data_IF_340873300360
#
_entry.id   IF_340873300360
#
_cell.length_a   1.000
_cell.length_b   1.000
_cell.length_c   1.000
_cell.angle_alpha   90.00
_cell.angle_beta   90.00
_cell.angle_gamma   90.00
#
_symmetry.space_group_name_H-M   'P 1'
#
loop_
_entity.id
_entity.type
_entity.pdbx_description
1 polymer ?
#
# COMPACT_ATOMS: atom_id res chain seq x y z
N UNK A 1 -4.45 -34.22 12.51
CA UNK A 1 -4.41 -33.32 11.14
C UNK A 1 -5.64 -32.21 11.62
N UNK A 2 -6.28 -32.12 12.71
CA UNK A 2 -7.65 -31.34 12.28
C UNK A 2 -7.29 -29.72 13.04
N UNK A 3 -6.02 -29.73 13.27
CA UNK A 3 -6.24 -27.70 13.55
C UNK A 3 -5.38 -27.45 12.75
N UNK A 4 -5.13 -27.71 11.00
CA UNK A 4 -4.68 -27.17 10.14
C UNK A 4 -6.37 -26.39 9.91
N UNK A 5 -7.51 -26.82 9.61
CA UNK A 5 -8.66 -26.46 9.57
C UNK A 5 -9.16 -25.15 10.20
N UNK A 6 -9.00 -25.01 11.26
CA UNK A 6 -9.87 -24.18 11.58
C UNK A 6 -8.85 -23.08 12.07
N UNK A 7 -7.45 -22.61 11.52
CA UNK A 7 -6.26 -21.81 11.66
C UNK A 7 -6.65 -21.12 10.33
N UNK A 8 -7.14 -21.91 9.27
CA UNK A 8 -7.26 -21.85 7.87
C UNK A 8 -8.84 -21.24 7.79
N UNK A 9 -9.35 -21.51 8.11
CA UNK A 9 -11.01 -20.41 8.21
C UNK A 9 -10.90 -18.86 9.31
N UNK A 10 -10.11 -18.99 10.09
CA UNK A 10 -9.65 -17.71 10.78
C UNK A 10 -8.80 -16.44 10.43
N UNK A 11 -8.41 -17.19 9.70
CA UNK A 11 -7.06 -16.58 8.65
C UNK A 11 -7.85 -15.78 7.50
N UNK A 12 -9.36 -16.59 6.69
CA UNK A 12 -9.75 -16.02 5.29
C UNK A 12 -10.61 -15.08 6.03
N UNK A 13 -11.45 -15.36 7.45
CA UNK A 13 -12.10 -14.13 8.11
C UNK A 13 -11.31 -13.00 8.45
N UNK A 14 -10.62 -13.21 9.04
CA UNK A 14 -8.72 -12.19 8.99
C UNK A 14 -8.87 -10.91 7.70
N UNK A 15 -8.84 -11.67 6.48
CA UNK A 15 -7.99 -11.26 5.32
C UNK A 15 -9.84 -10.30 4.53
N UNK A 16 -10.62 -10.90 4.98
CA UNK A 16 -11.57 -10.19 4.72
C UNK A 16 -12.18 -8.80 5.18
N UNK A 17 -11.61 -8.50 6.91
CA UNK A 17 -11.37 -7.90 7.40
C UNK A 17 -10.56 -6.67 7.43
N UNK A 18 -9.77 -7.14 7.04
CA UNK A 18 -8.00 -6.29 6.27
C UNK A 18 -8.43 -5.45 5.26
N UNK A 19 -9.12 -6.13 4.12
CA UNK A 19 -9.43 -5.97 2.39
C UNK A 19 -10.41 -4.75 2.70
N UNK A 20 -12.07 -5.27 3.57
CA UNK A 20 -12.75 -4.18 4.20
C UNK A 20 -12.25 -2.86 4.51
N UNK A 21 -11.57 -2.69 5.49
CA UNK A 21 -10.61 -2.01 6.12
C UNK A 21 -10.03 -0.91 5.12
N UNK A 22 -9.31 -1.42 4.09
CA UNK A 22 -8.14 -1.35 3.23
C UNK A 22 -9.12 -0.23 2.23
N UNK A 23 -10.10 -0.37 1.80
CA UNK A 23 -11.08 -0.23 1.03
C UNK A 23 -11.79 1.32 1.36
N UNK A 24 -12.03 1.33 3.20
CA UNK A 24 -12.58 2.09 3.68
C UNK A 24 -11.18 3.25 3.78
N UNK A 25 -9.88 2.86 3.90
CA UNK A 25 -9.08 4.49 4.28
C UNK A 25 -8.86 5.22 3.02
N UNK A 26 -9.43 4.56 1.57
CA UNK A 26 -9.36 5.69 0.57
C UNK A 26 -8.27 6.02 -0.07
N UNK A 27 -7.37 5.75 0.22
CA UNK A 27 -5.80 5.94 -0.24
C UNK A 27 -6.22 5.36 -2.29
N UNK A 28 -6.96 3.68 -2.26
CA UNK A 28 -7.20 3.04 -3.85
C UNK A 28 -8.06 4.59 -4.49
N UNK A 29 -8.67 5.18 -3.78
CA UNK A 29 -9.41 6.05 -4.92
C UNK A 29 -8.77 7.29 -5.38
N UNK A 30 -7.24 7.42 -4.96
CA UNK A 30 -6.22 8.16 -5.06
C UNK A 30 -5.27 7.11 -6.29
N UNK A 31 -5.70 5.96 -5.74
CA UNK A 31 -4.71 5.01 -7.02
C UNK A 31 -3.08 5.30 -5.97
N UNK A 32 -3.19 5.31 -4.91
CA UNK A 32 -1.96 4.99 -4.11
C UNK A 32 -1.89 3.38 -3.74
N UNK A 33 -0.76 2.90 -3.39
CA UNK A 33 -0.23 1.75 -2.79
C UNK A 33 -0.21 2.22 -0.87
N UNK A 34 -0.45 1.05 -0.89
CA UNK A 34 -0.32 1.33 0.82
C UNK A 34 0.97 1.87 1.43
N UNK A 35 2.17 1.51 0.86
CA UNK A 35 3.79 1.77 1.31
C UNK A 35 4.10 3.67 0.73
N UNK A 36 2.83 4.18 0.21
CA UNK A 36 2.90 5.31 -0.38
C UNK A 36 2.30 6.26 0.85
N UNK A 37 1.29 5.71 1.96
CA UNK A 37 0.84 6.06 2.92
C UNK A 37 1.56 6.53 3.97
N UNK A 38 2.98 5.89 4.08
CA UNK A 38 3.65 5.53 5.20
C UNK A 38 4.09 7.16 5.81
N UNK A 39 4.33 7.49 6.62
CA UNK A 39 5.17 9.12 7.29
C UNK A 39 6.54 8.48 6.85
N UNK A 40 6.87 9.33 6.35
CA UNK A 40 8.64 9.58 6.21
C UNK A 40 9.15 9.94 7.70
N UNK A 41 9.54 8.93 8.26
CA UNK A 41 10.59 9.11 9.29
C UNK A 41 11.75 9.50 8.63
N UNK A 42 13.49 9.31 9.70
CA UNK A 42 14.19 9.29 9.00
C UNK A 42 14.77 7.79 8.42
N UNK A 43 14.19 6.32 9.16
CA UNK A 43 14.63 5.29 8.65
C UNK A 43 13.59 5.22 7.29
N UNK A 44 12.63 5.67 6.84
CA UNK A 44 11.76 5.91 5.92
C UNK A 44 12.35 6.18 4.80
N UNK A 45 12.63 7.46 5.05
CA UNK A 45 13.81 8.54 3.96
C UNK A 45 14.76 7.49 3.56
N UNK A 46 15.61 6.91 4.50
CA UNK A 46 17.10 5.63 3.50
C UNK A 46 15.98 4.85 3.40
N UNK A 47 15.16 4.31 3.41
CA UNK A 47 14.64 3.23 2.72
C UNK A 47 14.56 3.32 1.33
N UNK A 48 13.56 4.65 1.12
CA UNK A 48 12.99 4.96 -0.06
C UNK A 48 14.33 5.23 -0.80
N UNK A 49 15.27 6.20 -0.34
CA UNK A 49 16.57 6.25 -0.79
C UNK A 49 17.80 5.08 -1.56
N UNK A 50 16.96 3.58 -1.08
CA UNK A 50 17.47 2.52 -1.39
C UNK A 50 16.75 1.70 -2.53
N UNK A 51 15.60 2.48 -2.80
CA UNK A 51 14.48 2.32 -3.37
C UNK A 51 15.61 1.43 -5.41
N UNK A 52 15.19 0.61 -6.41
CA UNK A 52 15.30 0.87 -7.50
C UNK A 52 14.76 1.95 -7.81
N UNK A 53 15.72 2.36 -9.11
CA UNK A 53 15.25 4.00 -9.85
C UNK A 53 13.87 3.84 -10.58
N UNK A 54 13.41 2.79 -11.06
CA UNK A 54 12.22 2.14 -11.39
C UNK A 54 11.10 2.30 -10.63
N UNK A 55 11.06 1.86 -9.67
CA UNK A 55 10.35 1.57 -8.16
C UNK A 55 10.26 2.96 -8.20
N UNK A 56 11.06 4.31 -7.67
CA UNK A 56 11.04 4.98 -6.80
C UNK A 56 10.20 5.87 -7.87
N UNK A 57 10.62 6.00 -8.93
CA UNK A 57 9.92 6.96 -10.29
C UNK A 57 8.61 6.64 -10.07
N UNK A 58 7.93 5.47 -10.52
CA UNK A 58 6.80 4.64 -10.18
C UNK A 58 5.13 5.46 -8.96
N UNK A 59 6.55 5.31 -7.42
CA UNK A 59 6.19 6.09 -6.61
C UNK A 59 5.62 7.61 -6.82
N UNK A 60 6.60 8.04 -7.08
CA UNK A 60 6.63 9.95 -7.08
C UNK A 60 5.78 9.96 -8.31
N UNK A 61 5.45 8.98 -9.32
CA UNK A 61 4.17 9.54 -10.17
C UNK A 61 2.75 9.23 -9.27
N UNK A 62 2.64 8.30 -8.46
CA UNK A 62 1.45 7.58 -7.90
C UNK A 62 1.39 9.21 -6.74
N UNK A 63 2.56 9.71 -6.17
CA UNK A 63 2.10 10.53 -4.71
C UNK A 63 1.85 12.41 -6.14
N UNK A 64 2.24 12.19 -6.90
CA UNK A 64 2.15 13.49 -8.05
C UNK A 64 0.72 13.68 -8.75
N UNK A 65 0.13 12.08 -8.64
CA UNK A 65 -1.47 12.05 -9.33
C UNK A 65 -2.28 12.06 -8.07
N UNK A 66 -1.99 11.57 -6.91
CA UNK A 66 -2.59 11.52 -5.80
C UNK A 66 -2.71 13.05 -4.87
N UNK A 67 -1.72 13.96 -4.86
CA UNK A 67 -1.64 15.51 -5.13
C UNK A 67 -2.68 16.03 -5.75
N UNK A 68 -2.33 15.79 -7.19
CA UNK A 68 -3.18 16.29 -8.20
C UNK A 68 -4.69 16.38 -7.97
N UNK A 69 -5.84 15.06 -7.97
CA UNK A 69 -7.18 14.80 -7.39
C UNK A 69 -7.04 15.72 -6.00
N UNK A 70 -6.34 16.13 -5.29
CA UNK A 70 -6.64 16.26 -3.88
C UNK A 70 -6.80 17.54 -4.52
N UNK A 71 -6.24 18.35 -4.58
CA UNK A 71 -6.31 19.84 -5.28
C UNK A 71 -7.43 20.10 -6.06
N UNK A 72 -8.02 19.33 -7.13
CA UNK A 72 -9.17 19.40 -7.26
C UNK A 72 -9.81 18.72 -6.64
N UNK A 73 -10.43 17.93 -5.89
CA UNK A 73 -11.07 17.63 -5.45
C UNK A 73 -11.65 16.70 -5.80
N UNK A 74 -11.11 15.66 -6.96
CA UNK A 74 -11.31 14.68 -7.89
C UNK A 74 -10.76 13.17 -7.15
N UNK A 75 -11.73 12.11 -7.78
CA UNK A 75 -11.36 10.37 -7.33
C UNK A 75 -10.82 10.48 -8.78
N UNK A 76 -10.25 9.11 -8.72
CA UNK A 76 -9.98 8.22 -10.31
C UNK A 76 -11.51 7.48 -10.45
N UNK A 77 -11.37 7.13 -12.01
CA UNK A 77 -12.48 6.29 -11.78
C UNK A 77 -12.03 4.83 -11.09
N UNK A 78 -13.08 3.87 -10.82
CA UNK A 78 -13.17 3.23 -10.09
C UNK A 78 -12.28 2.33 -10.53
N UNK A 79 -12.12 1.70 -12.15
CA UNK A 79 -11.22 0.68 -13.07
C UNK A 79 -9.65 0.84 -12.49
N UNK A 80 -9.21 2.25 -12.73
CA UNK A 80 -8.15 2.93 -12.09
C UNK A 80 -7.93 2.56 -10.60
N UNK A 81 -8.79 2.23 -9.32
CA UNK A 81 -8.52 2.29 -8.31
C UNK A 81 -7.32 1.08 -7.66
N UNK A 82 -6.30 1.28 -7.23
CA UNK A 82 -5.54 0.50 -7.13
C UNK A 82 -6.54 -0.73 -6.21
N UNK A 83 -6.18 -2.00 -6.48
CA UNK A 83 -6.35 -3.15 -5.87
C UNK A 83 -6.13 -3.81 -5.26
N UNK A 84 -6.94 -4.07 -3.91
CA UNK A 84 -5.86 -5.04 -2.65
C UNK A 84 -4.97 -5.99 -3.16
N UNK A 85 -5.40 -7.06 -3.91
CA UNK A 85 -4.53 -8.12 -5.02
C UNK A 85 -3.31 -7.91 -5.60
N UNK A 86 -3.56 -6.82 -6.11
CA UNK A 86 -2.30 -5.82 -6.72
C UNK A 86 -1.32 -5.15 -5.76
N UNK A 87 -1.44 -4.74 -4.07
CA UNK A 87 -0.93 -3.86 -3.73
C UNK A 87 0.75 -4.32 -3.04
N UNK A 88 1.47 -4.73 -3.83
CA UNK A 88 2.43 -5.07 -3.47
C UNK A 88 3.62 -4.14 -2.32
N UNK A 89 3.83 -4.99 -1.18
CA UNK A 89 4.58 -4.05 -0.16
C UNK A 89 6.25 -4.14 -0.48
N UNK A 90 6.43 -3.34 -1.44
CA UNK A 90 7.87 -3.09 -2.03
C UNK A 90 8.73 -2.39 -1.13
N UNK A 91 8.21 -1.56 -0.14
CA UNK A 91 9.09 -0.71 0.81
C UNK A 91 9.34 -1.56 2.11
N UNK A 92 8.84 -2.49 2.62
CA UNK A 92 8.27 -3.35 3.49
C UNK A 92 10.28 -4.59 3.79
N UNK A 93 10.73 -4.78 2.68
CA UNK A 93 12.12 -5.14 2.48
C UNK A 93 13.24 -4.63 2.78
N UNK A 94 13.04 -3.10 2.61
CA UNK A 94 14.01 -1.85 2.91
C UNK A 94 14.22 -1.52 4.37
N UNK A 95 12.44 -1.58 4.67
CA UNK A 95 12.18 -1.04 6.13
C UNK A 95 13.15 -2.04 7.18
N UNK A 96 12.71 -3.29 6.72
CA UNK A 96 12.89 -4.41 7.67
C UNK A 96 14.97 -4.65 7.71
N UNK A 97 15.20 -4.22 7.05
CA UNK A 97 16.95 -4.46 6.73
C UNK A 97 17.41 -2.86 7.33
N UNK A 98 16.83 -1.90 7.56
CA UNK A 98 17.26 -0.46 8.42
C UNK A 98 16.43 -1.00 9.70
N UNK A 99 15.82 -1.13 10.45
CA UNK A 99 14.95 -1.38 11.64
C UNK A 99 15.76 -2.78 12.46
N UNK A 100 16.32 -3.57 11.94
CA UNK A 100 17.11 -4.88 12.07
C UNK A 100 18.38 -4.89 12.48
#
# INVERSE_FOLDING_TARGET
>A
MAGRSAVAASSNWLEGFQMGYDNTAGFNKLGLMRDDTIFETEDVKEAIRRLPEDLYNDRMFLIKRALDLTVTHQILTKDQWTKYEKDKFYLEPYLKRLLM
#
